data_IF_518938709826
#
_entry.id   IF_518938709826
#
_cell.length_a   1.000
_cell.length_b   1.000
_cell.length_c   1.000
_cell.angle_alpha   90.00
_cell.angle_beta   90.00
_cell.angle_gamma   90.00
#
_symmetry.space_group_name_H-M   'P 1'
#
loop_
_entity.id
_entity.type
_entity.pdbx_description
1 polymer ?
#
# COMPACT_ATOMS: atom_id res chain seq x y z
N UNK A 1 -1.99 -10.42 10.33
CA UNK A 1 -2.86 -10.57 10.53
C UNK A 1 -3.51 -11.87 10.84
N UNK A 2 -4.78 -11.68 11.79
CA UNK A 2 -5.72 -13.20 12.26
C UNK A 2 -6.69 -12.85 11.45
N UNK A 3 -7.15 -13.96 10.46
CA UNK A 3 -8.36 -13.86 9.22
C UNK A 3 -9.84 -13.75 10.17
N UNK A 4 -10.76 -12.86 9.91
CA UNK A 4 -11.96 -13.30 10.50
C UNK A 4 -12.73 -14.21 9.67
N UNK A 5 -13.23 -15.42 10.11
CA UNK A 5 -13.89 -16.53 9.23
C UNK A 5 -15.41 -15.86 9.41
N UNK A 6 -15.90 -15.44 8.27
CA UNK A 6 -17.83 -15.02 7.67
C UNK A 6 -18.07 -16.15 7.40
N UNK A 7 -18.88 -16.38 8.21
CA UNK A 7 -20.12 -17.86 7.68
C UNK A 7 -21.57 -17.34 8.23
N UNK A 8 -21.59 -15.98 8.21
CA UNK A 8 -23.20 -15.02 8.62
C UNK A 8 -22.93 -13.74 7.66
N UNK A 9 -23.91 -12.85 8.08
CA UNK A 9 -23.42 -11.66 7.89
C UNK A 9 -22.47 -11.09 8.48
N UNK A 10 -21.96 -9.83 7.50
CA UNK A 10 -20.20 -9.28 7.62
C UNK A 10 -20.57 -8.70 8.72
N UNK A 11 -21.61 -7.27 8.78
CA UNK A 11 -21.73 -6.79 9.78
C UNK A 11 -22.49 -7.66 11.30
N UNK A 12 -22.61 -8.41 11.37
CA UNK A 12 -22.97 -9.14 12.53
C UNK A 12 -21.59 -9.88 12.83
N UNK A 13 -20.76 -10.36 12.80
CA UNK A 13 -18.88 -10.49 12.86
C UNK A 13 -18.69 -9.53 13.40
N UNK A 14 -18.40 -8.53 12.16
CA UNK A 14 -17.91 -7.01 12.93
C UNK A 14 -18.34 -6.56 14.24
N UNK A 15 -19.69 -6.76 14.57
CA UNK A 15 -20.06 -6.16 15.66
C UNK A 15 -20.11 -6.63 17.09
N UNK A 16 -19.94 -8.14 16.93
CA UNK A 16 -19.64 -8.81 17.72
C UNK A 16 -18.07 -8.33 18.62
N UNK A 17 -16.96 -8.07 16.89
CA UNK A 17 -15.76 -7.82 17.42
C UNK A 17 -15.54 -6.49 17.73
N UNK A 18 -16.34 -5.46 17.91
CA UNK A 18 -16.82 -3.98 18.36
C UNK A 18 -16.79 -3.97 19.56
N UNK A 19 -17.90 -5.63 20.16
CA UNK A 19 -18.53 -4.96 21.69
C UNK A 19 -16.99 -6.16 22.57
N UNK A 20 -16.24 -6.60 22.09
CA UNK A 20 -15.14 -7.35 22.42
C UNK A 20 -13.70 -6.17 22.21
N UNK A 21 -14.09 -4.94 21.90
CA UNK A 21 -12.82 -3.99 21.71
C UNK A 21 -11.79 -4.08 21.04
N UNK A 22 -12.34 -4.80 19.78
CA UNK A 22 -11.51 -5.44 18.85
C UNK A 22 -11.76 -4.22 17.24
N UNK A 23 -10.89 -4.23 16.61
CA UNK A 23 -10.93 -2.91 15.68
C UNK A 23 -10.88 -4.17 13.83
N UNK A 24 -11.95 -4.15 13.45
CA UNK A 24 -12.35 -5.47 12.09
C UNK A 24 -11.59 -4.46 10.90
N UNK A 25 -10.87 -5.13 10.41
CA UNK A 25 -10.79 -4.44 8.61
C UNK A 25 -10.77 -5.27 7.58
N UNK A 26 -12.39 -4.37 6.73
CA UNK A 26 -12.83 -5.47 6.30
C UNK A 26 -12.61 -4.63 4.82
N UNK A 27 -12.33 -5.85 3.40
CA UNK A 27 -12.49 -5.31 2.48
C UNK A 27 -13.64 -4.91 1.70
N UNK A 28 -13.81 -3.53 1.15
CA UNK A 28 -15.40 -3.03 0.56
C UNK A 28 -15.31 -2.66 -0.90
N UNK A 29 -16.11 -2.04 -1.42
CA UNK A 29 -16.50 -1.70 -2.31
C UNK A 29 -16.46 -0.35 -2.10
N UNK A 30 -15.27 0.55 -2.51
CA UNK A 30 -15.16 1.80 -2.77
C UNK A 30 -16.17 3.19 -3.54
N UNK A 31 -16.95 2.23 -4.50
CA UNK A 31 -18.00 2.73 -5.16
C UNK A 31 -18.98 3.09 -3.76
N UNK A 32 -18.99 2.05 -3.12
CA UNK A 32 -20.25 3.37 -1.88
C UNK A 32 -19.39 3.99 -0.82
N UNK A 33 -18.40 4.22 -0.94
CA UNK A 33 -17.73 4.99 0.36
C UNK A 33 -17.12 6.62 -0.23
N UNK A 34 -17.87 7.53 0.51
CA UNK A 34 -18.14 8.62 0.18
C UNK A 34 -16.77 9.47 0.49
N UNK A 35 -15.66 9.11 0.94
CA UNK A 35 -14.55 9.40 1.50
C UNK A 35 -13.48 8.98 0.03
N UNK A 36 -14.42 8.60 -0.87
CA UNK A 36 -13.48 8.42 -1.84
C UNK A 36 -14.30 9.38 -3.37
N UNK A 37 -14.84 9.93 -3.16
CA UNK A 37 -15.72 11.53 -3.87
C UNK A 37 -14.07 11.61 -4.79
N UNK A 38 -14.49 12.21 -5.93
CA UNK A 38 -13.23 12.79 -6.88
C UNK A 38 -12.46 11.42 -7.65
N UNK A 39 -12.57 9.95 -6.87
CA UNK A 39 -11.59 8.52 -7.22
C UNK A 39 -12.96 7.60 -7.67
N UNK A 40 -13.74 6.97 -7.14
CA UNK A 40 -14.04 5.90 -7.00
C UNK A 40 -15.89 5.69 -6.76
N UNK A 41 -16.16 6.73 -5.83
CA UNK A 41 -17.60 7.09 -4.95
C UNK A 41 -18.62 7.27 -6.23
N UNK A 42 -19.29 6.59 -6.62
CA UNK A 42 -20.24 6.74 -7.55
C UNK A 42 -20.06 6.53 -8.70
N UNK A 43 -18.82 6.09 -9.26
CA UNK A 43 -17.97 6.00 -10.32
C UNK A 43 -17.51 4.79 -10.76
N UNK A 44 -16.92 4.25 -10.24
CA UNK A 44 -16.00 3.13 -10.30
C UNK A 44 -16.09 1.97 -9.27
N UNK A 45 -16.48 0.95 -9.42
CA UNK A 45 -16.55 -0.15 -8.62
C UNK A 45 -14.85 -0.19 -8.16
N UNK A 46 -14.86 -0.82 -6.96
CA UNK A 46 -13.05 -0.55 -6.55
C UNK A 46 -12.49 -1.54 -5.06
N UNK A 47 -11.90 -2.12 -5.37
CA UNK A 47 -11.92 -2.82 -3.76
C UNK A 47 -10.77 -1.99 -3.13
N UNK A 48 -11.13 -1.89 -1.73
CA UNK A 48 -10.09 -1.40 -0.57
C UNK A 48 -10.64 -2.01 0.72
N UNK A 49 -9.70 -1.29 1.70
CA UNK A 49 -9.60 -1.71 2.52
C UNK A 49 -10.00 -0.83 4.08
N UNK A 50 -11.41 -1.18 4.78
CA UNK A 50 -11.06 0.11 5.81
C UNK A 50 -11.17 -0.66 6.99
N UNK A 51 -10.65 0.18 8.46
CA UNK A 51 -11.15 -0.48 9.43
C UNK A 51 -12.41 0.02 10.22
N UNK A 52 -13.38 -0.68 10.52
CA UNK A 52 -14.28 -0.28 11.21
C UNK A 52 -13.80 0.39 12.55
N UNK A 53 -14.42 1.31 13.40
CA UNK A 53 -14.53 1.81 14.57
C UNK A 53 -15.62 1.73 15.29
N UNK A 54 -16.52 2.24 14.41
CA UNK A 54 -18.38 2.07 15.17
C UNK A 54 -18.67 1.63 13.88
N UNK A 55 -20.15 0.91 14.70
CA UNK A 55 -21.47 0.50 13.77
C UNK A 55 -22.71 0.57 14.19
N UNK A 56 -23.72 1.14 14.08
CA UNK A 56 -24.90 1.06 14.27
C UNK A 56 -25.76 0.46 13.01
N UNK A 57 -25.92 -0.89 13.55
CA UNK A 57 -26.52 -1.54 12.17
C UNK A 57 -28.43 -0.96 11.99
N UNK A 58 -28.75 -0.81 13.02
CA UNK A 58 -30.07 -0.34 13.01
C UNK A 58 -30.25 1.04 12.54
N UNK A 59 -29.72 1.99 12.63
CA UNK A 59 -29.39 3.58 12.00
C UNK A 59 -29.17 3.66 10.92
N UNK A 60 -28.29 2.45 9.96
CA UNK A 60 -27.59 2.26 8.97
C UNK A 60 -26.03 2.99 8.76
N UNK A 61 -25.31 2.89 9.84
CA UNK A 61 -24.29 3.93 10.44
C UNK A 61 -23.05 3.59 10.61
N UNK A 62 -21.65 3.59 10.03
CA UNK A 62 -20.62 3.18 9.89
C UNK A 62 -19.51 4.55 10.15
N UNK A 63 -18.82 4.68 10.91
CA UNK A 63 -17.60 5.08 11.65
C UNK A 63 -16.27 4.62 11.08
N UNK A 64 -15.14 4.36 10.04
CA UNK A 64 -14.13 3.97 9.80
C UNK A 64 -12.96 4.84 9.43
N UNK A 65 -11.70 4.18 9.82
CA UNK A 65 -10.29 4.49 9.25
C UNK A 65 -10.26 4.19 7.66
N UNK A 66 -9.92 4.81 6.86
CA UNK A 66 -9.28 4.70 5.56
C UNK A 66 -7.81 5.51 5.00
N UNK A 67 -7.58 4.84 4.68
CA UNK A 67 -6.30 5.83 4.49
C UNK A 67 -5.61 5.94 5.64
N UNK A 68 -5.56 7.39 5.53
CA UNK A 68 -4.77 8.40 6.55
C UNK A 68 -5.91 9.17 7.34
N UNK A 69 -7.11 9.01 7.12
CA UNK A 69 -8.50 9.55 7.60
C UNK A 69 -9.56 8.76 8.32
N UNK A 70 -10.46 9.48 8.86
CA UNK A 70 -11.65 9.01 10.32
C UNK A 70 -12.81 9.39 9.22
N UNK A 71 -13.62 8.51 8.82
CA UNK A 71 -14.62 9.12 7.79
C UNK A 71 -15.74 8.27 8.40
N UNK A 72 -16.98 8.72 7.97
CA UNK A 72 -18.28 8.54 8.40
C UNK A 72 -19.23 8.03 6.69
N UNK A 73 -19.91 7.31 7.15
CA UNK A 73 -20.93 6.81 5.59
C UNK A 73 -22.22 6.00 6.40
N UNK A 74 -23.08 6.83 6.26
CA UNK A 74 -24.65 5.90 6.01
C UNK A 74 -25.94 5.86 4.77
N UNK A 75 -27.18 5.17 5.29
CA UNK A 75 -28.21 5.38 4.84
C UNK A 75 -27.53 4.35 3.54
N UNK A 76 -27.80 4.76 2.19
CA UNK A 76 -27.52 3.87 0.82
C UNK A 76 -25.98 2.93 0.95
N UNK A 77 -25.09 3.77 1.31
CA UNK A 77 -24.05 3.72 1.69
C UNK A 77 -23.71 2.62 2.58
N UNK A 78 -24.28 2.35 3.76
CA UNK A 78 -24.34 1.17 4.29
C UNK A 78 -24.62 0.37 3.72
N UNK A 79 -25.50 0.16 2.81
CA UNK A 79 -26.19 -1.02 2.63
C UNK A 79 -25.52 -1.68 1.43
N UNK A 80 -24.56 -0.75 0.87
CA UNK A 80 -23.76 -0.73 -0.32
C UNK A 80 -22.51 -1.36 -0.23
N UNK A 81 -21.90 -0.96 0.90
CA UNK A 81 -20.91 -1.26 1.62
C UNK A 81 -20.78 -3.30 2.66
N UNK A 82 -21.76 -3.08 2.84
CA UNK A 82 -22.31 -4.42 3.20
C UNK A 82 -23.26 -5.13 1.84
N UNK A 83 -23.20 -5.15 1.45
CA UNK A 83 -24.37 -5.48 -0.33
C UNK A 83 -25.47 -6.05 -0.06
N UNK A 84 -26.24 -5.35 1.04
CA UNK A 84 -27.34 -5.85 1.50
C UNK A 84 -28.60 -5.41 0.68
N UNK A 85 -28.05 -4.78 -0.47
CA UNK A 85 -29.12 -5.33 -2.11
C UNK A 85 -29.07 -6.38 -3.01
N UNK A 86 -27.87 -6.90 -2.32
CA UNK A 86 -27.90 -8.23 -3.15
C UNK A 86 -28.90 -9.49 -2.61
N UNK A 87 -29.32 -10.70 -3.61
CA UNK A 87 -30.44 -10.94 -3.20
C UNK A 87 -29.62 -12.65 -3.69
N UNK A 88 -29.98 -14.07 -3.47
CA UNK A 88 -29.48 -14.93 -3.45
C UNK A 88 -29.12 -15.55 -4.73
N UNK A 89 -30.14 -14.39 -6.22
CA UNK A 89 -29.53 -14.76 -7.22
C UNK A 89 -28.32 -13.97 -7.86
N UNK A 90 -27.87 -13.22 -7.23
CA UNK A 90 -26.41 -12.55 -7.33
C UNK A 90 -25.49 -13.28 -6.51
N UNK A 91 -24.29 -13.07 -7.67
CA UNK A 91 -22.88 -13.85 -6.96
C UNK A 91 -22.83 -12.34 -5.60
N UNK A 92 -22.49 -13.71 -4.42
CA UNK A 92 -21.86 -13.19 -3.39
C UNK A 92 -20.49 -12.65 -3.21
N UNK A 93 -20.81 -11.02 -2.57
CA UNK A 93 -19.36 -10.80 -2.34
C UNK A 93 -18.61 -11.14 -1.18
N UNK A 94 -18.08 -11.91 -1.21
CA UNK A 94 -17.10 -12.53 -0.34
C UNK A 94 -15.95 -11.77 0.21
N UNK A 95 -15.92 -10.46 1.03
CA UNK A 95 -14.94 -9.88 1.07
C UNK A 95 -13.42 -10.27 2.37
N UNK A 96 -12.42 -10.46 2.08
CA UNK A 96 -11.40 -10.33 2.77
C UNK A 96 -11.74 -9.65 4.00
N UNK A 97 -11.42 -10.59 5.55
CA UNK A 97 -11.71 -9.54 6.57
C UNK A 97 -10.49 -10.42 7.31
N UNK A 98 -9.93 -9.54 8.34
CA UNK A 98 -9.23 -9.15 9.51
C UNK A 98 -9.33 -8.45 11.13
N UNK A 99 -8.84 -9.00 11.51
CA UNK A 99 -8.62 -7.89 12.99
C UNK A 99 -7.40 -7.22 13.06
N UNK A 100 -7.32 -5.97 13.69
CA UNK A 100 -6.10 -5.65 14.43
C UNK A 100 -6.13 -6.16 15.89
N UNK A 101 -4.86 -6.71 16.34
CA UNK A 101 -4.86 -7.17 17.74
C UNK A 101 -4.00 -5.85 18.64
N UNK A 102 -4.52 -5.08 19.26
CA UNK A 102 -3.91 -4.48 20.17
C UNK A 102 -2.92 -5.39 21.33
N UNK A 103 -1.68 -4.83 21.52
CA UNK A 103 -1.03 -5.91 23.01
C UNK A 103 -1.24 -4.81 23.79
N UNK A 104 -1.67 -5.81 24.58
CA UNK A 104 -2.08 -5.54 25.87
C UNK A 104 -1.18 -3.58 27.00
N UNK A 105 0.28 -4.08 26.56
CA UNK A 105 1.07 -2.92 27.15
C UNK A 105 1.47 -2.79 25.34
N UNK A 106 1.33 -1.53 24.86
CA UNK A 106 1.93 -0.46 23.66
C UNK A 106 3.68 -1.36 23.68
N UNK A 107 4.68 -1.39 22.90
CA UNK A 107 6.12 -2.05 23.07
C UNK A 107 6.31 0.05 22.90
N UNK A 108 7.28 0.31 23.57
CA UNK A 108 7.97 1.77 23.84
C UNK A 108 8.55 1.79 22.48
N UNK A 109 9.53 2.75 22.12
CA UNK A 109 10.56 3.24 21.03
C UNK A 109 11.14 2.37 21.04
N UNK A 110 12.40 2.13 22.39
CA UNK A 110 13.51 1.21 22.34
C UNK A 110 13.23 0.01 22.22
N UNK A 111 12.28 -0.89 23.06
CA UNK A 111 11.92 -2.00 22.24
C UNK A 111 11.92 -2.20 20.71
N UNK A 112 10.52 -1.41 20.22
CA UNK A 112 10.53 -1.52 18.98
C UNK A 112 11.61 -1.14 17.75
N UNK A 113 13.06 -0.48 18.10
CA UNK A 113 14.01 0.21 17.64
C UNK A 113 14.87 -1.28 17.83
N UNK A 114 14.58 -2.16 19.04
CA UNK A 114 15.71 -2.97 19.39
C UNK A 114 15.25 -4.17 18.47
N UNK A 115 14.03 -4.68 18.24
CA UNK A 115 12.94 -5.69 17.63
C UNK A 115 13.20 -4.81 15.88
N UNK A 116 13.52 -4.03 15.58
CA UNK A 116 13.64 -3.56 13.89
C UNK A 116 15.12 -3.84 13.69
N UNK A 117 16.17 -3.50 14.86
CA UNK A 117 17.47 -3.83 14.60
C UNK A 117 17.72 -5.50 13.93
N UNK A 118 17.06 -5.93 15.11
CA UNK A 118 17.37 -7.71 15.20
C UNK A 118 16.85 -8.40 13.61
N UNK A 119 15.44 -7.45 12.70
CA UNK A 119 14.85 -7.98 12.07
C UNK A 119 15.68 -7.10 10.90
N UNK A 120 15.90 -6.10 10.51
CA UNK A 120 16.70 -5.57 9.60
C UNK A 120 17.73 -6.87 8.68
N UNK A 121 18.53 -7.01 9.42
CA UNK A 121 19.51 -7.97 8.59
C UNK A 121 18.94 -9.36 8.19
N UNK A 122 18.03 -9.37 8.36
CA UNK A 122 16.97 -10.89 8.21
C UNK A 122 16.46 -10.40 7.43
N UNK A 123 15.77 -9.17 7.05
CA UNK A 123 15.13 -9.12 5.66
C UNK A 123 16.05 -8.45 5.06
N UNK A 124 17.35 -7.86 5.26
CA UNK A 124 18.25 -7.58 4.29
C UNK A 124 18.98 -8.75 3.25
N UNK A 125 19.12 -10.09 4.13
CA UNK A 125 19.69 -11.24 3.77
C UNK A 125 18.66 -11.63 2.55
N UNK A 126 17.29 -11.53 2.47
CA UNK A 126 16.20 -11.92 1.46
C UNK A 126 15.81 -11.28 0.09
N UNK A 127 17.16 -10.10 0.56
CA UNK A 127 16.70 -9.01 -1.30
C UNK A 127 16.88 -9.83 -2.10
N UNK A 128 16.91 -9.31 -3.45
CA UNK A 128 16.83 -9.99 -4.88
C UNK A 128 18.24 -9.49 -4.59
N UNK A 129 18.94 -10.77 -5.48
CA UNK A 129 20.75 -11.46 -5.87
C UNK A 129 20.86 -10.14 -6.99
N UNK A 130 19.89 -10.08 -8.00
CA UNK A 130 20.32 -8.75 -8.87
C UNK A 130 19.32 -7.87 -9.04
N UNK A 131 19.51 -6.56 -9.09
CA UNK A 131 19.05 -5.30 -9.38
C UNK A 131 17.54 -5.09 -9.88
N UNK A 132 16.33 -5.45 -8.99
CA UNK A 132 14.77 -4.79 -9.60
C UNK A 132 14.55 -4.20 -10.55
N UNK A 133 15.18 -2.58 -9.96
CA UNK A 133 15.28 -1.51 -10.39
C UNK A 133 15.59 -1.86 -12.16
N UNK A 134 16.81 -2.21 -12.63
CA UNK A 134 17.00 -2.71 -13.19
C UNK A 134 16.63 -3.63 -14.51
N UNK A 135 16.16 -4.60 -13.82
CA UNK A 135 15.39 -5.89 -14.79
C UNK A 135 14.00 -5.07 -15.08
N UNK A 136 13.25 -4.03 -14.13
CA UNK A 136 12.10 -3.62 -14.56
C UNK A 136 12.23 -2.53 -15.18
N UNK A 137 13.50 -2.23 -15.53
CA UNK A 137 14.26 -0.78 -16.64
C UNK A 137 13.76 -1.39 -17.89
N UNK A 138 14.44 -2.67 -18.16
CA UNK A 138 14.39 -3.56 -19.32
C UNK A 138 13.48 -3.50 -19.83
N UNK A 139 12.05 -3.89 -19.23
CA UNK A 139 11.23 -4.22 -20.09
C UNK A 139 10.35 -2.80 -19.74
N UNK A 140 10.13 -2.11 -19.00
CA UNK A 140 9.68 -1.07 -19.10
C UNK A 140 8.96 -0.18 -20.37
N UNK A 141 9.53 -0.05 -21.53
CA UNK A 141 9.49 1.07 -22.50
C UNK A 141 8.37 0.11 -23.52
N UNK A 142 8.71 -1.08 -23.73
CA UNK A 142 7.60 -2.51 -24.10
C UNK A 142 6.85 -2.33 -23.60
N UNK A 143 6.16 -2.46 -22.25
CA UNK A 143 5.49 -2.59 -21.06
C UNK A 143 4.56 -1.30 -21.40
N UNK A 144 5.00 -0.09 -21.49
CA UNK A 144 4.27 1.40 -21.76
C UNK A 144 3.57 1.06 -23.03
N UNK A 145 4.63 1.07 -24.11
CA UNK A 145 3.74 0.73 -25.66
C UNK A 145 2.38 -0.25 -25.64
N UNK A 146 2.77 -1.50 -24.88
CA UNK A 146 1.18 -2.05 -24.79
C UNK A 146 0.47 -1.37 -23.64
N UNK A 147 0.42 -0.78 -23.10
CA UNK A 147 -0.27 0.49 -22.50
C UNK A 147 -1.17 1.26 -22.70
N UNK A 148 -0.24 1.91 -23.51
CA UNK A 148 -0.97 3.10 -24.49
C UNK A 148 -1.95 2.52 -25.38
N UNK A 149 -1.98 1.05 -25.57
CA UNK A 149 -2.98 0.32 -26.74
C UNK A 149 -4.50 -0.03 -26.02
N UNK A 150 -4.41 0.45 -24.65
CA UNK A 150 -5.42 0.06 -23.89
C UNK A 150 -6.41 1.54 -23.38
N UNK A 151 -7.51 1.07 -22.94
CA UNK A 151 -8.35 2.67 -22.19
C UNK A 151 -7.39 2.70 -21.26
N UNK A 152 -7.35 4.19 -21.51
CA UNK A 152 -6.74 5.48 -20.40
C UNK A 152 -6.64 4.69 -18.77
N UNK A 153 -8.10 4.36 -18.53
CA UNK A 153 -7.88 3.79 -17.23
C UNK A 153 -7.00 3.25 -16.53
N UNK A 154 -6.75 1.61 -17.33
CA UNK A 154 -5.56 0.91 -17.43
C UNK A 154 -4.48 1.59 -17.29
N UNK A 155 -4.06 2.86 -17.55
CA UNK A 155 -2.74 3.47 -16.88
C UNK A 155 -2.75 3.76 -15.42
N UNK A 156 -3.94 3.58 -14.57
CA UNK A 156 -3.57 4.03 -13.27
C UNK A 156 -3.88 2.52 -12.44
N UNK A 157 -4.03 1.38 -13.16
CA UNK A 157 -3.85 -0.08 -12.71
C UNK A 157 -2.28 -0.12 -12.49
N UNK A 158 -1.78 -0.02 -13.71
CA UNK A 158 -0.85 -0.50 -14.27
C UNK A 158 1.01 0.59 -13.06
N UNK A 159 0.23 1.82 -12.94
CA UNK A 159 1.41 2.74 -12.22
C UNK A 159 1.19 2.83 -10.82
N UNK A 160 -0.43 2.45 -10.20
CA UNK A 160 -0.37 1.95 -8.98
C UNK A 160 0.53 0.45 -8.96
N UNK A 161 0.48 -0.54 -9.35
CA UNK A 161 1.38 -1.94 -9.35
C UNK A 161 2.77 -1.81 -9.28
N UNK A 162 3.07 -0.90 -10.05
CA UNK A 162 4.70 -0.77 -10.41
C UNK A 162 5.02 0.32 -9.47
N UNK A 163 5.61 1.80 -10.29
CA UNK A 163 5.64 3.09 -9.71
C UNK A 163 5.52 3.54 -8.60
N UNK A 164 4.02 3.48 -8.66
CA UNK A 164 3.55 3.83 -6.70
C UNK A 164 3.80 2.88 -5.84
N UNK A 165 4.39 1.55 -6.20
CA UNK A 165 4.37 0.81 -5.34
C UNK A 165 5.48 0.69 -4.84
N UNK A 166 6.97 1.13 -6.06
CA UNK A 166 8.38 1.45 -5.76
C UNK A 166 8.42 2.28 -5.38
N UNK A 167 7.52 3.73 -5.58
CA UNK A 167 8.25 4.77 -4.51
C UNK A 167 7.52 4.77 -3.28
N UNK A 168 6.37 4.14 -3.17
CA UNK A 168 5.87 4.18 -1.39
C UNK A 168 6.42 3.24 -0.70
N UNK A 169 7.70 2.10 -1.16
CA UNK A 169 8.11 1.24 -0.31
C UNK A 169 8.89 2.04 -0.30
N UNK A 170 10.22 2.56 -0.96
CA UNK A 170 11.48 2.87 -0.78
C UNK A 170 11.16 4.74 -0.06
N UNK A 171 10.14 5.21 0.23
CA UNK A 171 9.93 6.19 0.95
C UNK A 171 10.03 5.47 2.60
N UNK A 172 9.01 4.63 2.55
CA UNK A 172 9.22 4.07 3.79
C UNK A 172 10.33 3.63 4.20
N UNK A 173 11.29 2.63 3.59
CA UNK A 173 12.58 2.77 3.51
C UNK A 173 13.47 3.77 3.89
N UNK A 174 13.26 4.55 3.44
CA UNK A 174 13.99 5.74 4.00
C UNK A 174 13.93 6.59 5.54
N UNK A 175 12.67 6.44 5.40
CA UNK A 175 11.99 6.91 6.73
C UNK A 175 12.40 5.75 8.03
N UNK A 176 12.28 4.67 7.69
CA UNK A 176 12.73 3.84 8.57
C UNK A 176 14.00 3.50 8.70
N UNK A 177 14.87 3.60 8.05
CA UNK A 177 16.21 3.78 7.70
C UNK A 177 16.81 4.89 8.94
N UNK A 178 16.08 6.24 8.39
CA UNK A 178 16.49 7.40 9.02
C UNK A 178 15.95 7.55 10.83
N UNK A 179 14.93 6.86 11.47
CA UNK A 179 14.27 6.56 12.08
C UNK A 179 15.62 5.59 13.18
N UNK A 180 15.63 4.24 12.64
CA UNK A 180 16.41 3.36 13.25
C UNK A 180 17.52 3.67 13.61
N UNK A 181 18.24 4.48 12.52
CA UNK A 181 19.73 4.74 12.68
C UNK A 181 19.37 6.09 13.64
N UNK A 182 18.47 7.09 13.87
CA UNK A 182 18.17 8.02 14.80
C UNK A 182 18.95 9.42 13.59
N UNK A 183 18.48 9.54 12.28
CA UNK A 183 19.86 10.24 11.82
C UNK A 183 20.75 10.27 11.46
N UNK A 184 21.47 9.00 11.92
CA UNK A 184 23.01 9.72 12.14
C UNK A 184 23.64 8.01 11.28
N UNK A 185 22.71 6.51 12.01
CA UNK A 185 23.50 5.54 11.15
C UNK A 185 22.76 5.67 10.09
N UNK A 186 23.09 4.72 8.85
CA UNK A 186 22.23 4.40 8.10
C UNK A 186 21.73 6.20 6.90
N UNK A 187 22.46 6.96 7.48
CA UNK A 187 21.77 8.52 6.55
C UNK A 187 22.11 8.46 5.05
N UNK A 188 23.56 8.11 4.54
CA UNK A 188 23.21 7.63 3.06
C UNK A 188 22.58 6.29 2.35
N UNK A 189 22.26 5.34 3.61
CA UNK A 189 21.33 4.51 2.48
C UNK A 189 19.78 5.08 2.75
N UNK A 190 19.43 6.22 3.59
CA UNK A 190 18.20 6.75 3.83
C UNK A 190 18.17 7.32 2.45
N UNK A 191 18.90 8.04 2.06
CA UNK A 191 18.78 9.64 0.89
C UNK A 191 18.93 8.74 -0.77
N UNK A 192 19.58 7.60 -0.42
CA UNK A 192 19.64 6.56 -1.76
C UNK A 192 17.84 5.91 -1.70
N UNK A 193 17.64 5.82 -0.67
CA UNK A 193 16.42 5.47 -0.71
C UNK A 193 15.21 6.40 -1.13
N UNK A 194 15.13 7.49 -0.78
CA UNK A 194 14.39 8.70 -1.30
C UNK A 194 14.24 8.86 -2.29
N UNK A 195 15.82 8.83 -2.64
CA UNK A 195 16.28 9.33 -4.23
C UNK A 195 15.60 8.28 -5.34
N UNK A 196 14.96 6.54 -4.93
CA UNK A 196 14.46 5.94 -5.13
C UNK A 196 12.87 6.07 -5.40
N UNK A 197 12.44 6.63 -4.44
CA UNK A 197 11.00 7.20 -4.16
C UNK A 197 11.16 8.58 -5.22
N UNK A 198 11.49 9.67 -5.18
CA UNK A 198 11.83 10.32 -5.94
C UNK A 198 11.45 10.35 -7.73
N UNK A 199 12.78 9.75 -7.64
CA UNK A 199 12.59 9.02 -9.20
C UNK A 199 11.53 8.18 -9.29
N UNK A 200 10.76 7.26 -9.19
CA UNK A 200 9.79 6.19 -9.28
C UNK A 200 8.20 7.46 -9.08
N UNK A 201 8.27 8.62 -8.64
CA UNK A 201 7.60 9.81 -8.69
C UNK A 201 7.49 10.12 -10.07
N UNK A 202 8.98 11.06 -10.49
CA UNK A 202 8.99 11.84 -11.55
C UNK A 202 8.69 10.46 -12.91
N UNK A 203 9.27 9.39 -12.62
CA UNK A 203 8.59 8.40 -13.85
C UNK A 203 6.92 8.51 -13.91
N UNK A 204 6.27 8.44 -12.70
CA UNK A 204 4.91 8.21 -13.45
C UNK A 204 4.03 9.48 -13.91
N UNK A 205 5.00 11.07 -13.77
CA UNK A 205 4.54 12.28 -14.57
C UNK A 205 4.63 12.07 -16.04
N UNK A 206 6.27 11.48 -16.05
CA UNK A 206 6.53 11.19 -17.39
C UNK A 206 5.40 9.93 -18.03
N UNK A 207 5.72 8.78 -17.81
CA UNK A 207 4.44 7.53 -17.89
C UNK A 207 3.03 8.31 -18.64
N UNK A 208 2.77 8.90 -17.73
CA UNK A 208 1.02 9.67 -18.54
C UNK A 208 1.58 10.29 -19.41
N UNK A 209 2.46 11.84 -19.71
CA UNK A 209 2.59 12.05 -20.35
C UNK A 209 3.27 11.12 -21.97
N UNK A 210 3.68 9.97 -21.58
CA UNK A 210 4.06 9.66 -22.81
C UNK A 210 2.72 8.36 -23.75
N UNK A 211 1.95 8.13 -22.01
CA UNK A 211 0.69 7.22 -22.77
C UNK A 211 -0.10 8.46 -23.41
N UNK A 212 -0.44 9.68 -22.71
CA UNK A 212 -1.02 10.67 -23.88
C UNK A 212 -0.87 11.45 -24.39
N UNK A 213 0.80 11.18 -25.25
CA UNK A 213 0.90 11.67 -26.07
C UNK A 213 1.30 11.02 -27.63
N UNK A 214 1.24 9.13 -27.09
CA UNK A 214 1.77 7.94 -27.25
C UNK A 214 2.97 8.25 -27.92
N UNK A 215 3.91 8.94 -27.36
CA UNK A 215 5.19 9.33 -27.47
C UNK A 215 6.27 8.35 -26.18
N UNK A 216 7.51 7.46 -26.85
CA UNK A 216 7.69 6.35 -25.34
C UNK A 216 9.28 6.96 -25.02
N UNK A 217 10.00 7.17 -26.47
CA UNK A 217 11.34 7.19 -26.63
C UNK A 217 11.92 8.46 -25.40
N UNK A 218 11.60 8.94 -25.12
CA UNK A 218 12.18 9.83 -23.66
C UNK A 218 11.76 8.69 -22.63
N UNK A 219 11.34 8.01 -22.67
CA UNK A 219 11.36 6.58 -21.17
C UNK A 219 12.37 6.27 -21.10
N UNK A 220 13.32 5.76 -22.13
CA UNK A 220 14.68 4.93 -21.90
C UNK A 220 15.33 5.56 -21.00
N UNK A 221 16.33 4.90 -20.30
CA UNK A 221 16.99 5.07 -18.70
C UNK A 221 15.76 5.93 -17.95
N UNK A 222 15.06 6.38 -17.91
CA UNK A 222 14.38 7.11 -16.65
C UNK A 222 14.51 6.68 -15.39
N UNK A 223 14.53 5.54 -15.35
CA UNK A 223 14.94 4.56 -14.44
C UNK A 223 16.42 4.75 -13.86
N UNK A 224 17.12 4.81 -14.68
CA UNK A 224 18.30 4.80 -14.17
C UNK A 224 19.10 5.27 -13.01
N UNK A 225 18.41 6.01 -12.44
CA UNK A 225 19.13 7.33 -11.63
C UNK A 225 18.52 6.42 -9.94
N UNK A 226 17.22 5.64 -10.43
CA UNK A 226 16.89 4.89 -8.67
C UNK A 226 17.67 3.24 -9.20
N UNK A 227 18.16 2.78 -10.08
CA UNK A 227 18.50 1.90 -10.21
C UNK A 227 20.07 1.61 -9.87
N UNK A 228 20.69 3.04 -9.71
CA UNK A 228 22.11 3.22 -9.63
C UNK A 228 22.33 3.73 -8.05
N UNK A 229 20.85 4.20 -7.37
CA UNK A 229 20.25 4.77 -6.17
C UNK A 229 20.26 3.14 -5.32
N UNK A 230 20.04 2.02 -6.05
CA UNK A 230 19.44 0.75 -5.42
C UNK A 230 20.99 -0.11 -4.97
N UNK A 231 21.88 0.33 -6.38
CA UNK A 231 23.24 -0.31 -5.92
C UNK A 231 23.78 -0.04 -5.20
N UNK A 232 23.88 1.67 -4.52
CA UNK A 232 24.48 2.20 -3.26
C UNK A 232 23.88 1.98 -2.36
N UNK A 233 22.58 1.81 -2.22
CA UNK A 233 21.58 1.67 -0.73
C UNK A 233 21.68 0.11 -0.37
N UNK A 234 21.96 -0.93 -1.34
CA UNK A 234 22.14 -1.97 -0.77
C UNK A 234 23.79 -2.53 -0.42
N UNK A 235 24.89 -1.65 -0.96
CA UNK A 235 26.25 -1.62 -0.75
C UNK A 235 26.51 -0.87 0.70
N UNK A 236 25.49 0.25 0.86
CA UNK A 236 25.74 0.81 2.35
C UNK A 236 24.94 0.32 3.14
N UNK A 237 23.89 -0.25 2.91
CA UNK A 237 23.28 -1.38 4.12
C UNK A 237 23.83 -2.38 4.28
N UNK A 238 24.81 -3.09 3.42
CA UNK A 238 25.89 -4.30 3.69
C UNK A 238 27.03 -4.29 4.01
N UNK A 239 27.65 -2.78 4.40
CA UNK A 239 28.80 -2.34 5.00
C UNK A 239 28.14 -1.90 6.52
N UNK A 240 27.37 -1.06 6.93
CA UNK A 240 26.48 -1.19 7.97
C UNK A 240 25.94 -2.11 8.41
N UNK A 241 25.58 -3.13 8.21
CA UNK A 241 25.05 -4.34 8.49
C UNK A 241 26.33 -5.26 9.02
N UNK A 242 27.47 -4.96 8.15
CA UNK A 242 29.10 -5.95 8.13
C UNK A 242 29.76 -5.55 10.07
N UNK A 243 29.27 -4.44 9.90
CA UNK A 243 29.69 -3.41 10.98
C UNK A 243 29.42 -4.24 12.66
N UNK A 244 28.13 -4.55 12.20
CA UNK A 244 27.38 -5.12 13.50
C UNK A 244 27.63 -6.60 13.63
N UNK A 245 28.62 -7.36 12.66
CA UNK A 245 28.63 -9.06 13.16
C UNK A 245 30.42 -9.07 13.35
N UNK A 246 30.92 -7.87 13.93
CA UNK A 246 32.41 -7.39 13.82
C UNK A 246 33.01 -7.37 15.13
#
# INVERSE_FOLDING_TARGET
ATELAIFDRVESHVAEQIARGRLCMVEMDSYFMPDTHGVSYRTEHGKTTIAINRMDVENRQLDYFHNGGFYHLEGEDFDGVFQRHLTDADLPFLPYTEFAKFPKHVPDQAHQRRVAAILLPRHFARRPQENPIRAFASVFPAQVEAIAERPFGFFHKYAFNTLRQLGANFELAASHLEWLGQGKRFATASADALQIAETAKAVQFQLARAVMRKKFDALGGTLQPAADAWDRLMAALATELGRDAA
#
